data_IF_914991484897
#
_entry.id   IF_914991484897
#
_cell.length_a   1.000
_cell.length_b   1.000
_cell.length_c   1.000
_cell.angle_alpha   90.00
_cell.angle_beta   90.00
_cell.angle_gamma   90.00
#
_symmetry.space_group_name_H-M   'P 1'
#
loop_
_entity.id
_entity.type
_entity.pdbx_description
1 polymer ?
#
# COMPACT_ATOMS: atom_id res chain seq x y z
N UNK A 1 6.42 -14.03 25.31
CA UNK A 1 7.03 -13.11 26.78
C UNK A 1 7.16 -12.27 26.78
N UNK A 2 6.89 -11.44 27.84
CA UNK A 2 7.03 -9.72 27.94
C UNK A 2 7.86 -9.13 27.00
N UNK A 3 7.48 -8.24 26.45
CA UNK A 3 8.10 -7.15 25.81
C UNK A 3 9.57 -6.66 26.53
N UNK A 4 9.24 -6.47 27.21
CA UNK A 4 11.04 -5.77 27.65
C UNK A 4 11.55 -6.92 27.62
N UNK A 5 11.55 -8.47 27.90
CA UNK A 5 12.16 -9.74 27.74
C UNK A 5 12.48 -10.00 26.33
N UNK A 6 11.66 -10.02 24.94
CA UNK A 6 12.19 -10.21 24.05
C UNK A 6 12.98 -9.06 23.16
N UNK A 7 12.44 -8.17 23.44
CA UNK A 7 13.35 -6.56 23.18
C UNK A 7 14.70 -6.53 23.92
N UNK A 8 15.44 -7.17 25.56
CA UNK A 8 16.34 -7.39 25.88
C UNK A 8 17.26 -7.96 24.88
N UNK A 9 16.98 -9.67 24.55
CA UNK A 9 16.92 -10.43 24.14
C UNK A 9 17.00 -10.13 22.57
N UNK A 10 16.85 -9.20 21.95
CA UNK A 10 16.94 -8.89 20.33
C UNK A 10 18.07 -7.80 20.51
N UNK A 11 17.80 -7.19 21.44
CA UNK A 11 19.08 -5.84 21.22
C UNK A 11 20.07 -6.46 21.64
N UNK A 12 20.94 -7.72 22.48
CA UNK A 12 22.06 -8.43 22.83
C UNK A 12 22.24 -9.55 21.39
N UNK A 13 21.08 -9.98 21.18
CA UNK A 13 21.15 -10.56 19.29
C UNK A 13 22.05 -9.21 18.44
N UNK A 14 21.17 -8.42 18.46
CA UNK A 14 22.14 -7.19 17.46
C UNK A 14 23.07 -6.42 17.69
N UNK A 15 23.84 -6.61 19.04
CA UNK A 15 24.85 -6.10 19.72
C UNK A 15 25.71 -7.01 19.04
N UNK A 16 25.76 -8.22 19.12
CA UNK A 16 26.40 -9.12 19.11
C UNK A 16 26.60 -9.24 17.50
N UNK A 17 26.02 -8.97 16.59
CA UNK A 17 25.61 -9.69 15.18
C UNK A 17 26.08 -8.38 14.38
N UNK A 18 25.01 -7.48 14.43
CA UNK A 18 24.79 -6.15 13.34
C UNK A 18 24.61 -5.00 14.68
N UNK A 19 26.23 -4.51 14.76
CA UNK A 19 26.61 -3.49 15.57
C UNK A 19 26.47 -2.15 15.15
N UNK A 20 26.39 -2.07 14.20
CA UNK A 20 25.81 -0.87 13.45
C UNK A 20 24.70 -0.46 13.94
N UNK A 21 23.65 -1.22 13.75
CA UNK A 21 21.66 -0.98 13.85
C UNK A 21 21.83 -1.23 15.46
N UNK A 22 22.55 -2.00 16.29
CA UNK A 22 22.07 -1.53 17.76
C UNK A 22 22.43 -0.37 18.13
N UNK A 23 23.67 0.01 17.50
CA UNK A 23 24.29 1.66 17.99
C UNK A 23 23.12 3.21 17.21
N UNK A 24 22.49 2.69 16.63
CA UNK A 24 21.96 3.18 15.65
C UNK A 24 20.72 3.86 17.03
N UNK A 25 20.02 2.85 17.74
CA UNK A 25 19.09 2.54 18.75
C UNK A 25 18.75 3.96 19.32
N UNK A 26 18.26 4.88 19.61
CA UNK A 26 18.75 6.03 20.36
C UNK A 26 18.01 5.36 21.63
N UNK A 27 18.57 5.83 23.01
CA UNK A 27 18.36 5.26 24.54
C UNK A 27 16.98 6.28 24.98
N UNK A 28 16.11 5.49 25.64
CA UNK A 28 14.86 6.09 25.96
C UNK A 28 14.87 7.42 26.56
N UNK A 29 14.01 8.08 26.70
CA UNK A 29 13.84 9.54 26.76
C UNK A 29 12.77 9.32 28.46
N UNK A 30 12.88 10.71 28.70
CA UNK A 30 12.61 10.75 30.16
C UNK A 30 10.84 10.77 29.83
N UNK A 31 10.53 10.51 31.27
CA UNK A 31 8.80 9.68 31.48
C UNK A 31 7.81 10.96 31.24
N UNK A 32 8.58 12.20 31.50
CA UNK A 32 7.61 13.73 30.66
C UNK A 32 7.35 13.82 29.11
N UNK A 33 8.47 13.54 28.48
CA UNK A 33 8.54 13.23 27.57
C UNK A 33 7.43 12.14 26.65
N UNK A 34 8.08 10.87 27.52
CA UNK A 34 6.56 10.40 26.40
C UNK A 34 5.21 10.33 27.04
N UNK A 35 5.17 10.87 28.10
CA UNK A 35 3.74 11.88 28.69
C UNK A 35 3.03 12.42 27.44
N UNK A 36 4.27 13.36 26.73
CA UNK A 36 4.17 14.35 26.09
C UNK A 36 3.47 13.98 24.79
N UNK A 37 4.62 13.16 24.38
CA UNK A 37 4.06 12.46 23.60
C UNK A 37 2.38 11.34 22.82
N UNK A 38 2.64 10.70 23.72
CA UNK A 38 1.24 10.13 24.05
C UNK A 38 0.14 10.94 24.16
N UNK A 39 0.11 12.48 24.70
CA UNK A 39 -0.77 13.56 24.36
C UNK A 39 -1.37 14.00 23.47
N UNK A 40 0.29 13.70 22.76
CA UNK A 40 0.11 14.11 21.24
C UNK A 40 -0.10 13.41 19.90
N UNK A 41 -0.50 12.12 20.31
CA UNK A 41 -0.60 11.39 19.74
C UNK A 41 -2.44 10.57 19.89
N UNK A 42 -2.66 9.79 21.06
CA UNK A 42 -3.65 9.30 21.53
C UNK A 42 -3.39 8.31 23.17
N UNK A 43 -3.92 8.20 23.87
CA UNK A 43 -4.37 7.20 24.99
C UNK A 43 -3.71 6.24 24.33
N UNK A 44 -2.67 5.55 25.50
CA UNK A 44 -1.80 4.24 24.63
C UNK A 44 -2.38 2.92 25.39
N UNK A 45 -1.96 1.58 24.92
CA UNK A 45 -1.81 0.77 25.86
C UNK A 45 -0.61 0.62 27.04
N UNK A 46 -0.87 -0.72 27.50
CA UNK A 46 0.45 -0.37 28.97
C UNK A 46 1.51 -1.00 28.15
N UNK A 47 1.53 -1.72 26.79
CA UNK A 47 2.36 -2.62 26.32
C UNK A 47 3.05 -1.42 24.84
N UNK A 48 2.42 -0.52 24.89
CA UNK A 48 2.85 0.76 24.01
C UNK A 48 3.39 1.36 24.77
N UNK A 49 3.15 1.90 26.25
CA UNK A 49 3.98 2.95 27.21
C UNK A 49 5.15 2.27 27.69
N UNK A 50 5.09 0.71 27.99
CA UNK A 50 6.14 0.08 28.46
C UNK A 50 7.59 -0.31 27.50
N UNK A 51 6.75 -0.11 25.69
CA UNK A 51 7.83 -0.41 24.32
C UNK A 51 8.70 0.60 24.25
N UNK A 52 7.90 2.29 24.68
CA UNK A 52 8.91 3.59 24.78
C UNK A 52 9.87 3.77 26.12
N UNK A 53 9.56 2.97 26.89
CA UNK A 53 10.72 2.93 28.13
C UNK A 53 12.15 2.13 27.84
N UNK A 54 12.08 1.97 26.61
CA UNK A 54 13.21 0.95 26.51
C UNK A 54 13.84 1.31 24.88
N UNK A 55 13.20 2.60 24.46
CA UNK A 55 14.49 3.23 23.46
C UNK A 55 13.27 4.41 22.81
N UNK A 56 13.57 5.71 22.23
CA UNK A 56 13.56 6.82 21.64
C UNK A 56 13.10 6.82 20.19
N UNK A 57 13.62 5.84 19.58
CA UNK A 57 13.62 5.61 17.94
C UNK A 57 14.83 4.76 16.93
N UNK A 58 14.98 5.08 16.03
CA UNK A 58 16.61 4.96 15.43
C UNK A 58 16.73 6.19 14.99
N UNK A 59 18.32 6.46 15.16
CA UNK A 59 18.69 7.54 14.28
C UNK A 59 19.74 6.78 12.76
N UNK A 60 19.16 7.36 11.79
CA UNK A 60 19.46 6.72 10.28
C UNK A 60 20.67 7.82 9.62
N UNK A 61 21.55 7.64 9.92
CA UNK A 61 22.80 9.00 9.21
C UNK A 61 22.80 9.06 7.56
N UNK A 62 22.66 10.08 7.45
CA UNK A 62 22.65 10.00 6.05
C UNK A 62 24.19 9.54 5.16
N UNK A 63 25.30 9.61 5.94
CA UNK A 63 26.36 9.09 5.73
C UNK A 63 26.91 7.88 5.52
N UNK A 64 26.31 7.17 6.60
CA UNK A 64 26.64 5.66 6.78
C UNK A 64 25.07 4.95 6.60
N UNK A 65 25.15 3.83 5.73
CA UNK A 65 24.12 2.90 6.03
C UNK A 65 24.34 2.03 7.51
N UNK A 66 22.90 2.25 8.11
CA UNK A 66 22.58 1.34 9.68
C UNK A 66 21.82 0.31 10.02
N UNK A 67 21.49 0.42 8.63
CA UNK A 67 20.27 -0.83 8.52
C UNK A 67 18.55 -0.28 9.28
N UNK A 68 18.18 -1.43 9.15
CA UNK A 68 16.64 -1.25 10.07
C UNK A 68 17.17 -2.56 11.13
N UNK A 69 16.01 -2.09 12.37
CA UNK A 69 15.81 -3.24 13.41
C UNK A 69 14.88 -4.13 12.83
N UNK A 70 13.23 -3.09 12.46
CA UNK A 70 12.54 -4.05 12.07
C UNK A 70 12.38 -4.46 10.11
N UNK A 71 11.75 -5.05 9.57
CA UNK A 71 11.94 -5.68 7.98
C UNK A 71 11.47 -4.53 7.21
N UNK A 72 12.57 -4.07 6.91
CA UNK A 72 12.37 -2.72 6.04
C UNK A 72 12.00 -1.25 6.93
N UNK A 73 11.32 -1.44 8.23
CA UNK A 73 11.09 -0.25 8.60
C UNK A 73 11.95 0.31 9.83
N UNK A 74 12.08 1.46 9.41
CA UNK A 74 12.89 1.95 10.76
C UNK A 74 12.18 2.86 11.49
N UNK A 75 12.42 2.56 12.95
CA UNK A 75 11.75 2.62 14.42
C UNK A 75 11.96 4.58 14.13
N UNK A 76 10.99 4.87 14.38
CA UNK A 76 10.43 6.80 14.33
C UNK A 76 10.89 6.92 15.66
N UNK A 77 11.53 8.15 15.54
CA UNK A 77 11.58 9.08 16.41
C UNK A 77 10.27 9.67 17.57
N UNK A 78 10.48 10.32 18.61
CA UNK A 78 9.71 10.89 19.12
C UNK A 78 8.86 12.10 18.16
N UNK A 79 9.81 13.07 17.49
CA UNK A 79 9.36 13.81 16.81
C UNK A 79 8.75 12.91 15.18
N UNK A 80 9.38 11.93 14.59
CA UNK A 80 8.96 11.14 13.84
C UNK A 80 7.18 10.47 13.86
N UNK A 81 7.30 10.25 15.15
CA UNK A 81 5.84 9.93 15.41
C UNK A 81 4.44 10.52 15.25
N UNK A 82 4.61 12.18 16.18
CA UNK A 82 4.25 13.14 15.95
C UNK A 82 3.59 13.39 14.47
N UNK A 83 4.92 14.00 14.33
CA UNK A 83 4.94 14.71 12.55
C UNK A 83 4.09 13.44 11.30
N UNK A 84 4.23 11.91 11.69
CA UNK A 84 3.58 11.06 11.18
C UNK A 84 2.22 10.87 11.34
N UNK A 85 1.49 11.28 12.83
CA UNK A 85 0.19 11.17 13.42
C UNK A 85 -0.45 12.22 12.77
N UNK A 86 0.31 13.50 12.78
CA UNK A 86 -0.38 14.69 12.48
C UNK A 86 -0.48 15.17 10.80
N UNK A 87 0.56 14.30 10.35
CA UNK A 87 0.38 14.20 8.59
C UNK A 87 -0.76 13.69 8.30
N UNK A 88 -0.80 12.30 8.83
CA UNK A 88 -1.58 11.51 8.28
C UNK A 88 -3.24 11.91 9.01
N UNK A 89 -3.38 12.56 9.66
CA UNK A 89 -4.74 13.05 10.24
C UNK A 89 -4.80 14.19 8.94
N UNK A 90 -4.09 15.00 8.66
CA UNK A 90 -4.12 16.47 7.82
C UNK A 90 -4.27 16.13 6.63
N UNK A 91 -3.65 14.81 6.13
CA UNK A 91 -3.59 14.15 4.65
C UNK A 91 -4.30 12.97 4.56
N UNK A 92 -5.68 12.65 5.04
CA UNK A 92 -6.09 11.82 4.89
C UNK A 92 -5.92 10.64 3.37
N UNK A 93 -5.93 9.50 3.99
CA UNK A 93 -5.51 8.94 1.95
C UNK A 93 -6.82 8.99 1.17
N UNK A 94 -6.22 9.04 0.07
CA UNK A 94 -7.06 9.31 -0.99
C UNK A 94 -8.35 7.81 -1.50
N UNK A 95 -8.34 7.31 -0.38
CA UNK A 95 -9.65 6.22 -0.80
C UNK A 95 -11.12 6.84 -1.09
N UNK A 96 -11.33 6.52 -2.13
CA UNK A 96 -12.76 6.80 -3.01
C UNK A 96 -13.74 6.86 -2.15
N UNK A 97 -14.08 7.87 -2.10
CA UNK A 97 -15.96 7.89 -1.25
C UNK A 97 -16.18 6.94 -0.89
N UNK A 98 -15.82 6.87 0.95
CA UNK A 98 -16.41 5.93 2.16
C UNK A 98 -17.54 5.63 2.41
N UNK A 99 -18.40 6.89 1.49
CA UNK A 99 -19.98 7.32 1.95
C UNK A 99 -19.89 8.79 3.13
N UNK A 100 -20.62 9.32 3.44
CA UNK A 100 -20.94 10.10 4.70
C UNK A 100 -21.03 9.50 6.11
N UNK A 101 -21.69 7.80 5.64
CA UNK A 101 -21.87 6.98 7.41
C UNK A 101 -20.12 6.68 7.48
N UNK A 102 -19.58 6.25 6.99
CA UNK A 102 -18.13 6.05 7.31
C UNK A 102 -17.68 6.29 8.55
N UNK A 103 -17.77 8.05 8.78
CA UNK A 103 -16.95 8.19 10.30
C UNK A 103 -18.13 7.42 11.35
N UNK A 104 -19.08 7.14 11.16
CA UNK A 104 -19.91 6.47 12.17
C UNK A 104 -19.70 5.11 12.42
N UNK A 105 -19.57 4.62 11.03
CA UNK A 105 -19.20 3.04 10.94
C UNK A 105 -17.95 2.83 11.67
N UNK A 106 -16.81 3.37 11.28
CA UNK A 106 -15.65 3.45 12.23
C UNK A 106 -15.42 3.71 13.30
N UNK A 107 -16.08 4.08 13.72
CA UNK A 107 -16.19 4.90 15.28
C UNK A 107 -16.73 3.50 15.96
N UNK A 108 -17.26 2.57 15.37
CA UNK A 108 -17.87 1.36 16.00
C UNK A 108 -16.64 -0.15 16.17
N UNK A 109 -15.97 0.34 15.28
CA UNK A 109 -15.32 -1.05 14.95
C UNK A 109 -14.27 -1.25 16.13
N UNK A 110 -13.88 -2.48 16.32
CA UNK A 110 -12.63 -2.70 17.30
C UNK A 110 -11.73 -2.62 17.10
N UNK A 111 -10.65 -2.89 17.31
CA UNK A 111 -9.16 -2.49 17.31
C UNK A 111 -8.57 -3.67 15.95
N UNK A 112 -8.07 -3.85 15.24
CA UNK A 112 -7.56 -5.08 14.27
C UNK A 112 -8.38 -5.05 13.09
N UNK A 113 -10.03 -4.31 13.74
CA UNK A 113 -10.42 -4.42 12.35
C UNK A 113 -10.29 -2.82 10.85
N UNK A 114 -10.53 -3.42 9.59
CA UNK A 114 -9.97 -2.94 8.56
C UNK A 114 -10.88 -1.12 8.40
N UNK A 115 -9.76 -0.29 8.54
CA UNK A 115 -11.02 1.42 9.05
C UNK A 115 -10.56 1.79 7.28
N UNK A 116 -10.12 1.69 6.09
CA UNK A 116 -9.64 1.90 5.01
C UNK A 116 -9.03 3.41 5.23
N UNK A 117 -8.89 4.04 5.85
CA UNK A 117 -8.33 5.58 6.45
C UNK A 117 -7.34 4.90 7.46
N UNK A 118 -6.32 6.09 7.95
CA UNK A 118 -5.90 6.37 9.47
C UNK A 118 -6.77 7.22 10.09
N UNK A 119 -6.72 6.30 11.56
CA UNK A 119 -7.24 6.81 12.26
C UNK A 119 -6.33 7.59 13.75
N UNK A 120 -7.09 8.55 13.99
CA UNK A 120 -6.45 9.22 15.37
C UNK A 120 -5.99 7.75 16.16
N UNK A 121 -6.44 7.28 16.58
CA UNK A 121 -6.32 6.14 17.61
C UNK A 121 -5.13 5.34 16.67
N UNK A 122 -4.63 5.21 15.60
CA UNK A 122 -3.20 5.01 15.27
C UNK A 122 -2.28 5.32 16.08
N UNK A 123 -1.43 4.30 16.23
CA UNK A 123 0.18 5.29 17.00
C UNK A 123 1.18 4.66 15.56
N UNK A 124 2.02 5.49 14.48
CA UNK A 124 2.81 5.08 13.81
C UNK A 124 3.96 4.68 14.65
N UNK A 125 4.62 4.09 14.62
CA UNK A 125 6.04 3.37 15.21
C UNK A 125 7.15 3.15 14.36
N UNK A 126 6.99 2.97 13.40
CA UNK A 126 8.20 2.58 12.21
C UNK A 126 7.69 3.03 10.64
N UNK A 127 8.92 3.23 9.86
CA UNK A 127 8.34 3.89 8.70
C UNK A 127 9.42 2.90 7.43
N UNK A 128 9.10 3.25 6.39
CA UNK A 128 9.58 2.24 5.00
C UNK A 128 10.80 3.37 4.06
N UNK A 129 10.20 4.45 4.82
CA UNK A 129 10.63 5.92 3.88
C UNK A 129 10.07 5.91 2.07
N UNK A 130 9.52 5.64 2.20
CA UNK A 130 8.37 5.32 1.12
C UNK A 130 6.63 5.19 1.30
N UNK A 131 6.55 5.83 2.19
CA UNK A 131 5.30 5.87 2.46
C UNK A 131 4.13 5.22 3.37
N UNK A 132 4.82 3.96 3.88
CA UNK A 132 4.42 3.04 3.99
C UNK A 132 4.98 2.95 5.89
N UNK A 133 3.63 2.53 6.90
CA UNK A 133 4.33 2.48 7.95
C UNK A 133 3.92 1.21 8.96
N UNK A 134 4.23 0.90 10.22
CA UNK A 134 4.03 0.18 10.77
C UNK A 134 2.87 1.26 12.00
N UNK A 135 2.18 0.64 12.54
CA UNK A 135 1.40 1.23 13.35
C UNK A 135 0.61 0.27 14.56
N UNK A 136 0.59 0.84 15.57
CA UNK A 136 0.07 0.60 16.94
C UNK A 136 -1.93 0.64 17.01
N UNK A 137 -2.82 -0.14 16.84
CA UNK A 137 -3.65 0.21 17.34
C UNK A 137 -4.45 0.48 18.69
N UNK A 138 -4.83 1.65 19.04
CA UNK A 138 -5.04 1.92 20.21
C UNK A 138 -6.72 1.87 20.57
N UNK A 139 -7.52 1.42 19.50
CA UNK A 139 -9.11 1.66 19.86
C UNK A 139 -9.51 0.04 20.85
N UNK A 140 -10.48 0.38 21.18
CA UNK A 140 -10.84 -0.39 22.30
C UNK A 140 -11.37 -1.75 21.39
N UNK A 141 -11.00 -2.82 21.83
CA UNK A 141 -11.12 -4.67 21.67
C UNK A 141 -10.60 -5.38 22.13
N UNK A 142 -11.25 -7.15 21.91
CA UNK A 142 -9.79 -8.01 22.25
C UNK A 142 -8.24 -7.94 21.56
N UNK A 143 -8.16 -7.02 20.09
CA UNK A 143 -6.99 -6.51 19.87
C UNK A 143 -6.50 -5.32 20.21
N UNK A 144 -6.61 -4.47 21.02
CA UNK A 144 -6.23 -3.52 21.35
C UNK A 144 -4.55 -3.72 22.13
N UNK A 145 -4.37 -2.94 20.73
CA UNK A 145 -2.35 -2.64 21.13
C UNK A 145 -2.11 -3.49 19.93
N UNK A 146 -2.45 -4.37 18.62
CA UNK A 146 -2.41 -5.40 17.96
C UNK A 146 -1.59 -3.64 16.84
N UNK A 147 -0.12 -4.78 16.18
CA UNK A 147 0.37 -4.41 15.18
C UNK A 147 0.05 -4.29 14.14
N UNK A 148 0.16 -3.41 13.13
CA UNK A 148 -1.00 -3.24 11.80
C UNK A 148 0.33 -2.82 11.02
N UNK A 149 0.37 -2.59 9.64
CA UNK A 149 0.80 -2.10 8.79
C UNK A 149 -0.13 -1.09 7.85
N UNK A 150 0.08 -0.01 7.45
CA UNK A 150 -0.41 1.05 6.82
C UNK A 150 0.80 1.41 5.26
N UNK A 151 -0.39 1.53 4.12
CA UNK A 151 0.55 1.52 2.80
C UNK A 151 0.04 2.58 1.70
N UNK A 152 0.73 3.05 0.83
CA UNK A 152 0.34 4.10 0.63
C UNK A 152 -0.43 3.90 -1.00
N UNK A 153 -0.44 2.26 -1.26
CA UNK A 153 -1.34 1.54 -2.03
C UNK A 153 -2.64 0.92 -1.57
N UNK A 154 -2.60 0.79 -0.29
CA UNK A 154 -3.55 -0.43 0.39
C UNK A 154 -4.47 0.08 1.78
N UNK A 155 -3.75 1.46 2.29
CA UNK A 155 -4.06 2.31 3.72
C UNK A 155 -3.86 0.50 4.59
N UNK A 156 -5.10 0.43 5.01
CA UNK A 156 -4.97 -0.83 6.15
C UNK A 156 -5.19 -2.03 5.89
N UNK A 157 -5.62 -2.18 4.69
CA UNK A 157 -5.63 -3.19 3.85
C UNK A 157 -4.75 -4.60 3.52
N UNK A 158 -4.10 -5.34 4.43
CA UNK A 158 -3.48 -6.03 4.48
C UNK A 158 -1.89 -5.85 4.73
N UNK A 159 -1.12 -6.80 5.02
CA UNK A 159 0.28 -6.85 5.70
C UNK A 159 0.12 -8.08 6.89
N UNK A 160 1.08 -8.30 7.70
CA UNK A 160 0.62 -9.18 7.94
C UNK A 160 -0.01 -8.43 9.29
N UNK A 161 -0.23 -8.97 10.63
CA UNK A 161 -1.15 -8.79 11.50
C UNK A 161 -0.76 -9.46 12.53
N UNK A 162 -0.08 -8.43 13.91
CA UNK A 162 0.85 -9.00 15.49
C UNK A 162 -0.33 -8.80 16.45
N UNK A 163 -0.92 -10.18 17.26
CA UNK A 163 -1.40 -9.59 18.26
C UNK A 163 -1.11 -8.30 19.26
N UNK A 164 0.15 -8.40 19.52
CA UNK A 164 0.91 -7.69 20.16
C UNK A 164 2.09 -6.99 19.85
N UNK A 165 2.71 -6.02 20.52
CA UNK A 165 4.15 -5.43 19.85
C UNK A 165 5.39 -6.84 20.50
N UNK A 166 4.93 -7.30 21.75
CA UNK A 166 5.74 -8.91 21.86
C UNK A 166 6.00 -9.08 20.98
N UNK A 167 4.87 -10.13 20.17
CA UNK A 167 4.88 -10.87 19.20
C UNK A 167 5.51 -10.69 17.97
N UNK A 168 5.19 -9.12 17.42
CA UNK A 168 5.52 -8.26 16.50
C UNK A 168 7.11 -8.54 16.82
N UNK A 169 8.18 -7.94 17.70
CA UNK A 169 9.76 -8.05 17.84
C UNK A 169 9.85 -9.29 18.23
N UNK A 170 9.35 -10.47 19.04
CA UNK A 170 9.86 -11.62 18.54
C UNK A 170 9.98 -12.51 17.34
N UNK A 171 9.23 -12.26 16.68
CA UNK A 171 8.51 -12.55 15.06
C UNK A 171 10.02 -12.58 14.64
N UNK A 172 10.41 -10.99 14.52
CA UNK A 172 11.29 -10.58 13.74
C UNK A 172 12.49 -10.81 14.40
N UNK A 173 12.85 -10.94 15.92
CA UNK A 173 14.37 -11.49 16.58
C UNK A 173 14.90 -12.88 15.53
N UNK A 174 13.13 -13.98 16.18
CA UNK A 174 13.75 -14.88 15.88
C UNK A 174 13.78 -15.44 14.15
N UNK A 175 13.03 -14.19 13.44
CA UNK A 175 13.63 -14.34 11.73
C UNK A 175 15.42 -13.65 11.96
N UNK A 176 15.83 -13.43 12.47
CA UNK A 176 17.01 -12.46 12.50
C UNK A 176 18.07 -13.71 13.41
N UNK A 177 17.70 -14.46 14.33
CA UNK A 177 18.45 -15.48 14.72
C UNK A 177 18.66 -17.08 13.94
N UNK A 178 17.35 -16.94 13.02
CA UNK A 178 17.58 -18.30 12.33
C UNK A 178 17.72 -17.82 10.96
N UNK A 179 18.13 -16.45 10.65
CA UNK A 179 18.67 -16.28 9.32
C UNK A 179 17.58 -16.63 8.26
N UNK A 180 15.57 -16.49 8.17
CA UNK A 180 14.49 -17.07 8.38
C UNK A 180 14.06 -16.23 7.24
N UNK A 181 13.43 -16.38 6.19
CA UNK A 181 12.59 -15.52 5.61
C UNK A 181 11.30 -14.74 6.82
N UNK A 182 11.01 -13.38 6.85
CA UNK A 182 10.16 -12.51 7.54
C UNK A 182 9.04 -11.46 6.74
N UNK A 183 7.68 -12.22 6.15
CA UNK A 183 7.24 -10.87 5.31
C UNK A 183 7.88 -10.47 3.96
N UNK A 184 8.34 -12.04 3.40
CA UNK A 184 8.91 -11.19 2.13
C UNK A 184 10.12 -11.02 2.27
N UNK A 185 11.35 -10.77 3.07
CA UNK A 185 12.48 -10.34 3.32
C UNK A 185 12.66 -11.21 4.38
N UNK A 186 14.27 -11.46 4.02
CA UNK A 186 14.94 -12.06 4.71
C UNK A 186 16.71 -11.30 5.28
N UNK A 187 16.71 -11.52 7.00
CA UNK A 187 17.87 -10.78 7.27
C UNK A 187 19.30 -10.61 7.02
N UNK A 188 20.05 -9.73 6.89
CA UNK A 188 21.76 -10.12 6.13
C UNK A 188 22.52 -9.24 6.79
N UNK A 189 23.41 -9.50 7.19
CA UNK A 189 25.03 -8.83 7.42
C UNK A 189 25.65 -7.89 6.22
N UNK A 190 25.15 -6.57 6.46
CA UNK A 190 25.86 -5.71 5.53
C UNK A 190 27.16 -4.61 6.47
N UNK A 191 28.26 -4.75 6.58
CA UNK A 191 29.33 -3.80 7.10
C UNK A 191 28.80 -3.36 8.80
N UNK A 192 28.20 -4.60 9.51
CA UNK A 192 28.12 -4.22 11.29
C UNK A 192 26.56 -4.06 11.18
N UNK A 193 25.64 -3.78 10.18
CA UNK A 193 24.10 -3.02 10.13
C UNK A 193 23.57 -4.44 9.26
N UNK A 194 21.98 -4.92 10.24
CA UNK A 194 20.73 -5.68 9.93
C UNK A 194 20.37 -4.85 8.49
N UNK A 195 20.38 -5.63 7.21
CA UNK A 195 19.65 -4.70 6.13
C UNK A 195 18.57 -6.23 5.76
N UNK A 196 17.54 -5.96 5.48
CA UNK A 196 16.30 -6.73 4.73
C UNK A 196 16.24 -6.99 3.38
N UNK A 197 16.66 -8.38 2.86
CA UNK A 197 15.99 -8.52 1.25
C UNK A 197 15.01 -9.09 0.80
N UNK A 198 14.86 -8.56 0.07
CA UNK A 198 13.87 -9.50 -0.96
C UNK A 198 13.91 -11.03 -1.02
N UNK A 199 13.50 -11.68 -0.63
CA UNK A 199 13.46 -12.98 -0.40
C UNK A 199 12.95 -13.46 -2.03
N UNK A 200 13.75 -13.82 -3.22
CA UNK A 200 13.23 -14.18 -4.48
C UNK A 200 12.72 -15.65 -4.21
N UNK A 201 13.42 -16.29 -3.19
CA UNK A 201 13.80 -17.91 -3.87
C UNK A 201 12.43 -18.73 -3.71
N UNK A 202 10.94 -18.07 -3.31
CA UNK A 202 9.79 -18.67 -3.43
C UNK A 202 8.53 -17.74 -4.11
N UNK A 203 9.36 -17.18 -5.38
CA UNK A 203 8.75 -16.41 -5.80
C UNK A 203 8.35 -17.96 -6.82
N UNK A 204 7.29 -18.21 -7.29
CA UNK A 204 6.73 -18.61 -8.79
C UNK A 204 7.49 -17.80 -10.00
N UNK A 205 8.22 -18.64 -10.58
CA UNK A 205 8.70 -17.84 -11.73
C UNK A 205 7.51 -17.82 -12.86
N UNK A 206 7.26 -16.38 -12.92
CA UNK A 206 6.40 -15.80 -13.88
C UNK A 206 6.15 -17.03 -14.76
N UNK A 207 5.05 -17.73 -15.47
CA UNK A 207 5.14 -18.11 -16.51
C UNK A 207 5.26 -16.78 -17.67
N UNK A 208 5.93 -16.97 -18.67
CA UNK A 208 6.87 -16.33 -19.54
C UNK A 208 6.03 -15.43 -20.02
N UNK A 209 5.65 -14.18 -20.03
CA UNK A 209 4.82 -12.75 -20.35
C UNK A 209 4.20 -13.85 -21.86
N UNK A 210 3.33 -13.59 -22.22
CA UNK A 210 2.94 -13.80 -24.07
C UNK A 210 3.41 -12.67 -24.95
N UNK A 211 3.88 -13.13 -25.67
CA UNK A 211 4.31 -11.47 -26.88
C UNK A 211 3.14 -10.45 -26.72
N UNK A 212 3.98 -9.11 -26.69
CA UNK A 212 2.99 -7.86 -26.77
C UNK A 212 2.14 -8.09 -28.31
N UNK A 213 0.86 -7.71 -28.15
CA UNK A 213 0.00 -7.50 -29.53
C UNK A 213 -0.12 -5.97 -29.98
N UNK A 214 0.51 -6.44 -31.03
CA UNK A 214 0.70 -4.95 -32.20
C UNK A 214 -0.45 -4.12 -32.28
N UNK A 215 -0.87 -2.93 -31.34
CA UNK A 215 -2.02 -2.36 -31.59
C UNK A 215 -1.28 -1.05 -32.56
N UNK A 216 -2.38 -1.02 -33.26
CA UNK A 216 -1.89 0.24 -34.45
C UNK A 216 -3.37 1.28 -33.84
N UNK A 217 -2.92 2.63 -33.44
CA UNK A 217 -3.76 4.02 -33.29
C UNK A 217 -3.68 4.95 -34.39
N UNK A 218 -4.16 5.45 -34.93
CA UNK A 218 -4.36 6.32 -35.51
C UNK A 218 -3.81 7.50 -34.98
N UNK A 219 -3.09 8.13 -33.29
CA UNK A 219 -2.80 9.02 -32.31
C UNK A 219 -1.92 8.11 -31.37
N UNK A 220 -0.47 8.72 -31.06
CA UNK A 220 -0.53 8.43 -30.10
C UNK A 220 -1.01 8.16 -28.77
N UNK A 221 -0.89 7.44 -27.85
CA UNK A 221 -1.74 7.58 -26.32
C UNK A 221 -1.22 8.59 -25.60
N UNK A 222 -2.34 9.35 -25.20
CA UNK A 222 -1.40 10.46 -23.83
C UNK A 222 -2.13 9.51 -22.33
N UNK A 223 -1.40 9.76 -21.42
CA UNK A 223 -1.75 8.94 -19.90
C UNK A 223 -1.86 10.67 -19.65
N UNK A 224 -3.11 10.89 -18.34
CA UNK A 224 -3.71 11.90 -18.14
C UNK A 224 -3.81 11.61 -16.61
N UNK A 225 -2.87 12.75 -15.68
CA UNK A 225 -3.46 12.61 -14.21
C UNK A 225 -4.67 13.47 -13.87
N UNK A 226 -5.53 12.85 -13.24
CA UNK A 226 -7.05 13.32 -13.06
C UNK A 226 -6.74 14.67 -12.06
N UNK A 227 -6.30 14.60 -11.17
CA UNK A 227 -5.82 15.90 -10.54
C UNK A 227 -4.75 17.55 -11.14
N UNK A 228 -5.40 16.79 -12.56
CA UNK A 228 -4.30 18.20 -13.77
C UNK A 228 -5.70 18.51 -13.80
N UNK A 229 -7.05 18.67 -13.47
CA UNK A 229 -8.35 18.84 -14.07
C UNK A 229 -9.35 19.38 -13.40
N UNK A 230 -9.76 20.67 -13.78
CA UNK A 230 -10.89 21.31 -12.99
C UNK A 230 -12.32 21.39 -13.29
N UNK A 231 -13.16 21.69 -12.55
CA UNK A 231 -14.94 21.41 -13.18
C UNK A 231 -15.43 21.96 -14.22
N UNK A 232 -14.38 22.82 -14.62
CA UNK A 232 -14.61 23.33 -16.13
C UNK A 232 -14.16 22.79 -17.44
N UNK A 233 -13.46 21.74 -16.96
CA UNK A 233 -12.55 21.34 -18.42
C UNK A 233 -13.58 20.39 -19.31
N UNK A 234 -13.57 19.81 -20.55
CA UNK A 234 -13.84 19.44 -21.21
C UNK A 234 -13.78 18.00 -21.43
N UNK A 235 -14.54 16.91 -20.48
CA UNK A 235 -14.78 15.87 -20.60
C UNK A 235 -15.49 14.96 -21.40
N UNK A 236 -15.47 13.89 -21.38
CA UNK A 236 -16.18 12.75 -22.65
C UNK A 236 -17.10 12.16 -21.80
N UNK A 237 -18.62 12.01 -21.97
CA UNK A 237 -19.64 11.36 -21.73
C UNK A 237 -19.37 9.89 -21.02
N UNK A 238 -18.96 9.41 -19.85
CA UNK A 238 -18.82 8.14 -19.90
C UNK A 238 -20.43 7.27 -19.78
N UNK A 239 -21.33 7.70 -20.16
CA UNK A 239 -22.37 6.43 -20.28
C UNK A 239 -21.94 5.97 -22.19
N UNK A 240 -21.58 7.21 -22.65
CA UNK A 240 -21.95 7.12 -23.97
C UNK A 240 -20.10 5.87 -23.94
N UNK A 241 -19.07 6.38 -23.07
CA UNK A 241 -17.67 5.69 -23.76
C UNK A 241 -17.99 3.81 -22.87
N UNK A 242 -19.12 4.13 -21.84
CA UNK A 242 -19.55 2.27 -21.21
C UNK A 242 -20.22 1.97 -22.29
N UNK A 243 -21.28 2.54 -22.90
CA UNK A 243 -22.22 1.87 -24.05
C UNK A 243 -21.27 1.03 -24.98
N UNK A 244 -20.17 2.14 -25.53
CA UNK A 244 -19.36 1.49 -26.70
C UNK A 244 -18.19 0.44 -26.06
N UNK A 245 -17.81 0.77 -25.10
CA UNK A 245 -17.23 -0.92 -24.40
C UNK A 245 -17.81 -1.81 -23.93
N UNK A 246 -19.22 -1.56 -23.61
CA UNK A 246 -20.21 -2.91 -23.53
C UNK A 246 -19.94 -3.85 -24.98
N UNK A 247 -20.54 -2.52 -26.01
CA UNK A 247 -20.78 -3.55 -27.63
C UNK A 247 -19.75 -3.94 -28.14
N UNK A 248 -18.21 -3.12 -27.66
CA UNK A 248 -16.86 -3.65 -27.78
C UNK A 248 -16.67 -5.43 -27.18
N UNK A 249 -17.41 -6.01 -26.13
CA UNK A 249 -17.12 -6.68 -25.91
C UNK A 249 -18.32 -7.67 -26.18
N UNK A 250 -19.72 -7.55 -26.05
CA UNK A 250 -20.15 -8.18 -26.99
C UNK A 250 -19.94 -8.82 -28.42
N UNK A 251 -19.27 -7.61 -29.16
CA UNK A 251 -19.03 -8.29 -30.46
C UNK A 251 -17.58 -9.30 -30.66
N UNK A 252 -16.65 -9.29 -29.55
CA UNK A 252 -15.51 -9.93 -29.15
C UNK A 252 -15.58 -11.23 -29.00
N UNK A 253 -17.18 -11.45 -27.97
CA UNK A 253 -17.94 -12.70 -26.96
C UNK A 253 -19.32 -12.75 -27.43
N UNK A 254 -19.53 -13.32 -28.66
CA UNK A 254 -21.05 -13.02 -28.42
C UNK A 254 -21.48 -14.30 -28.40
N UNK A 255 -21.03 -15.47 -27.38
CA UNK A 255 -21.52 -16.18 -27.15
C UNK A 255 -21.77 -16.03 -24.99
N UNK A 256 -21.19 -14.68 -24.94
CA UNK A 256 -21.02 -15.17 -23.46
C UNK A 256 -22.47 -14.05 -23.27
N UNK A 257 -22.63 -13.63 -21.47
CA UNK A 257 -23.23 -12.19 -21.36
C UNK A 257 -22.54 -11.40 -20.87
N UNK A 258 -22.65 -9.80 -21.02
CA UNK A 258 -21.65 -9.17 -21.14
C UNK A 258 -23.08 -8.13 -20.06
N UNK A 259 -22.83 -8.02 -18.80
CA UNK A 259 -23.39 -7.39 -17.23
C UNK A 259 -23.30 -5.85 -17.45
N UNK A 260 -21.73 -5.85 -16.98
CA UNK A 260 -21.63 -4.52 -16.68
C UNK A 260 -20.05 -4.38 -17.25
N UNK A 261 -20.01 -2.82 -17.13
CA UNK A 261 -18.75 -2.39 -17.58
C UNK A 261 -17.97 -0.65 -16.75
N UNK A 262 -17.37 -0.94 -15.98
CA UNK A 262 -17.11 0.32 -15.00
C UNK A 262 -15.55 0.54 -14.95
N UNK A 263 -15.08 1.89 -15.10
CA UNK A 263 -13.90 2.22 -15.04
C UNK A 263 -13.52 3.36 -13.69
N UNK A 264 -12.38 3.37 -13.34
CA UNK A 264 -11.92 3.91 -12.39
C UNK A 264 -11.93 5.22 -12.35
N UNK A 265 -11.37 6.03 -13.48
CA UNK A 265 -11.98 7.55 -13.74
C UNK A 265 -13.21 7.90 -14.11
N UNK A 266 -13.66 8.49 -13.31
CA UNK A 266 -15.13 9.39 -13.22
C UNK A 266 -15.03 10.63 -14.08
N UNK A 267 -13.86 11.07 -14.54
CA UNK A 267 -13.53 11.71 -15.42
C UNK A 267 -12.51 11.44 -16.81
N UNK A 268 -12.59 11.76 -17.91
CA UNK A 268 -11.66 11.56 -18.78
C UNK A 268 -11.88 12.76 -19.72
N UNK A 269 -10.85 13.26 -19.99
CA UNK A 269 -10.54 14.86 -20.76
C UNK A 269 -10.88 14.48 -22.22
N UNK A 270 -11.96 15.43 -23.11
CA UNK A 270 -11.98 15.27 -24.71
C UNK A 270 -10.90 15.56 -25.23
N UNK A 271 -9.66 14.42 -24.76
CA UNK A 271 -8.27 15.30 -25.46
C UNK A 271 -8.12 13.58 -26.23
N UNK A 272 -7.71 13.72 -27.29
CA UNK A 272 -7.58 12.49 -28.68
C UNK A 272 -6.45 12.11 -28.30
N UNK A 273 -6.33 10.57 -27.47
CA UNK A 273 -5.05 10.09 -27.32
C UNK A 273 -5.70 9.56 -25.58
N UNK A 274 -6.12 10.79 -24.70
CA UNK A 274 -6.85 10.32 -23.74
C UNK A 274 -7.17 8.72 -23.64
N UNK A 275 -6.52 7.78 -22.59
CA UNK A 275 -6.95 6.50 -22.64
C UNK A 275 -7.58 6.20 -21.12
N UNK A 276 -8.28 4.93 -21.28
CA UNK A 276 -8.75 4.74 -19.87
C UNK A 276 -9.01 3.65 -19.85
N UNK A 277 -8.77 2.65 -18.71
CA UNK A 277 -9.22 1.36 -18.44
C UNK A 277 -10.64 1.15 -18.26
N UNK A 278 -11.46 -0.08 -18.22
CA UNK A 278 -12.43 -0.64 -18.21
C UNK A 278 -12.75 -2.21 -17.81
N UNK A 279 -13.42 -2.25 -16.78
CA UNK A 279 -14.10 -3.38 -16.28
C UNK A 279 -15.27 -3.88 -16.50
N UNK A 280 -14.96 -5.01 -17.09
CA UNK A 280 -16.39 -5.65 -17.90
C UNK A 280 -16.67 -7.18 -17.42
N UNK A 281 -17.73 -7.32 -16.60
CA UNK A 281 -18.42 -7.99 -16.04
C UNK A 281 -18.55 -9.14 -16.75
N UNK A 282 -18.25 -10.65 -17.11
CA UNK A 282 -18.99 -11.39 -18.41
C UNK A 282 -18.90 -13.02 -17.63
N UNK A 283 -20.13 -12.96 -17.48
CA UNK A 283 -20.95 -14.60 -17.08
C UNK A 283 -20.64 -15.56 -18.73
N UNK A 284 -20.29 -16.70 -18.12
CA UNK A 284 -19.92 -17.91 -19.00
C UNK A 284 -18.57 -18.04 -19.86
N UNK A 285 -17.60 -17.31 -19.78
CA UNK A 285 -15.92 -17.54 -19.90
C UNK A 285 -15.29 -18.34 -18.35
N UNK A 286 -14.94 -19.55 -18.67
CA UNK A 286 -14.45 -20.39 -17.62
C UNK A 286 -13.02 -19.87 -17.06
N UNK A 287 -12.95 -18.80 -17.08
CA UNK A 287 -12.02 -18.79 -16.29
C UNK A 287 -11.67 -18.44 -14.80
N UNK A 288 -10.68 -19.23 -14.43
CA UNK A 288 -10.73 -19.13 -12.63
C UNK A 288 -10.11 -18.39 -12.05
N UNK A 289 -9.86 -17.83 -10.89
CA UNK A 289 -9.09 -16.87 -10.11
C UNK A 289 -7.95 -16.71 -10.21
N UNK A 290 -6.65 -15.54 -9.86
CA UNK A 290 -7.54 -14.24 -9.02
C UNK A 290 -8.26 -13.46 -9.15
N UNK A 291 -8.85 -13.07 -11.04
CA UNK A 291 -8.88 -11.56 -11.23
C UNK A 291 -10.44 -11.86 -11.54
N UNK A 292 -11.12 -12.95 -10.38
CA UNK A 292 -12.96 -12.05 -11.46
C UNK A 292 -13.34 -12.99 -12.46
N UNK A 293 -14.59 -12.80 -13.06
CA UNK A 293 -15.19 -13.13 -14.45
C UNK A 293 -14.75 -11.90 -15.38
N UNK A 294 -13.93 -10.68 -14.89
CA UNK A 294 -14.31 -9.26 -15.56
C UNK A 294 -12.45 -9.30 -16.84
N UNK A 295 -12.87 -9.09 -17.57
CA UNK A 295 -12.34 -8.76 -18.60
C UNK A 295 -11.84 -7.00 -18.43
N UNK A 296 -10.69 -6.60 -18.94
CA UNK A 296 -10.50 -5.31 -18.91
C UNK A 296 -9.97 -4.57 -20.68
N UNK A 297 -10.86 -3.67 -20.93
CA UNK A 297 -10.31 -3.25 -22.38
C UNK A 297 -10.08 -2.10 -21.87
N UNK A 298 -9.30 -1.29 -22.71
CA UNK A 298 -8.81 0.23 -22.77
C UNK A 298 -9.77 1.11 -23.78
N UNK A 299 -10.05 2.35 -24.13
CA UNK A 299 -10.95 3.40 -24.42
C UNK A 299 -10.24 4.28 -24.57
N UNK A 300 -10.00 4.60 -25.83
CA UNK A 300 -8.43 5.80 -26.45
C UNK A 300 -9.59 6.76 -27.07
N UNK A 301 -9.77 8.10 -26.37
CA UNK A 301 -10.65 8.99 -26.84
C UNK A 301 -10.11 10.14 -28.24
N UNK A 302 -10.91 9.70 -29.24
CA UNK A 302 -10.70 10.65 -30.37
C UNK A 302 -10.34 11.84 -30.46
N UNK A 303 -11.02 12.58 -29.22
CA UNK A 303 -10.84 14.28 -29.60
C UNK A 303 -12.48 14.57 -30.51
N UNK A 304 -13.28 13.67 -30.70
CA UNK A 304 -13.95 14.00 -31.46
C UNK A 304 -15.85 13.47 -30.78
N UNK A 305 -15.91 14.34 -29.94
CA UNK A 305 -17.41 14.23 -29.44
C UNK A 305 -16.55 12.84 -28.48
N UNK A 306 -18.09 11.53 -27.87
CA UNK A 306 -17.77 11.18 -27.12
C UNK A 306 -16.82 9.86 -27.85
N UNK A 307 -16.57 9.84 -28.90
CA UNK A 307 -16.07 8.72 -29.75
C UNK A 307 -14.90 7.90 -29.20
N UNK A 308 -14.63 6.93 -29.39
CA UNK A 308 -13.69 6.02 -28.51
C UNK A 308 -13.24 4.98 -29.25
N UNK A 309 -11.64 4.29 -29.69
CA UNK A 309 -11.26 3.08 -29.75
C UNK A 309 -11.40 2.13 -29.08
N UNK A 310 -11.88 1.43 -28.70
CA UNK A 310 -11.65 0.15 -27.64
C UNK A 310 -11.18 -1.20 -27.79
N UNK A 311 -10.61 -1.57 -27.06
CA UNK A 311 -9.58 -2.65 -27.13
C UNK A 311 -9.50 -3.71 -25.79
N UNK A 312 -9.67 -4.79 -26.09
CA UNK A 312 -9.69 -6.20 -24.90
C UNK A 312 -7.97 -5.92 -24.34
N UNK A 313 -7.69 -5.38 -23.15
CA UNK A 313 -6.23 -5.63 -22.59
C UNK A 313 -6.12 -7.05 -22.75
N UNK A 314 -4.78 -7.25 -23.19
CA UNK A 314 -4.11 -9.33 -23.63
C UNK A 314 -3.08 -8.97 -22.38
N UNK A 315 -2.78 -10.33 -21.54
CA UNK A 315 -1.92 -10.33 -20.79
C UNK A 315 -0.24 -10.38 -21.54
N UNK A 316 -0.38 -9.92 -22.17
CA UNK A 316 1.35 -9.68 -23.06
C UNK A 316 1.42 -8.24 -22.93
N UNK A 317 0.20 -7.23 -22.93
CA UNK A 317 0.58 -6.18 -23.22
C UNK A 317 0.28 -5.84 -25.37
N UNK A 318 0.82 -4.13 -24.63
CA UNK A 318 0.59 -3.88 -26.13
C UNK A 318 1.87 -3.17 -26.68
N UNK A 319 2.29 -3.53 -27.86
CA UNK A 319 3.02 -2.99 -28.62
C UNK A 319 2.74 -1.64 -29.67
N UNK A 320 2.37 -0.09 -29.04
CA UNK A 320 1.76 0.70 -29.70
C UNK A 320 2.52 1.44 -31.12
N UNK A 321 1.67 0.80 -32.74
CA UNK A 321 2.33 1.11 -33.78
C UNK A 321 1.57 2.84 -33.83
N UNK A 322 1.78 4.19 -33.73
CA UNK A 322 1.17 5.08 -34.65
C UNK A 322 0.77 5.54 -35.85
N UNK A 323 -0.40 5.14 -36.53
CA UNK A 323 -0.05 5.69 -37.71
C UNK A 323 -0.19 6.76 -38.05
N UNK A 324 1.31 7.33 -38.55
CA UNK A 324 1.97 8.65 -39.41
C UNK A 324 0.61 9.03 -40.13
N UNK A 325 0.20 9.97 -40.11
CA UNK A 325 -1.17 10.24 -41.43
C UNK A 325 0.25 11.12 -41.96
N UNK A 326 0.47 10.76 -43.54
CA UNK A 326 0.72 11.28 -44.25
C UNK A 326 -0.05 12.30 -45.17
#
# INVERSE_FOLDING_TARGET
>A
MSLVEVWSEYMTLLRDRFPATAQSVLPPRSEVERRDLERATTPWSDELREFFTLHSGQYVPTERYVGTLLPDYVLLTFEGIVDRHEFQLANPFPIDDLGDEWPSEVATQEAGETSHMFLPAYVPIAEDGAGGFCYVDTRSGPRQGCVRFFGNDTADEGGPEYESLADYIDAARLSVEAETEFDGVVPRLMEGALIWEVDLSNRPQAPPAPPPTLLRLPFAPIDFRPSEWTDDDDIVDLDAVRSAVMKAARDLYPGSVVEDAHAVYQRVPRLRGANMNWWVSMSGTGSLPPFGNERVFTAFVTGVGDEVIVVEATPGGYTIEVDEER
#
